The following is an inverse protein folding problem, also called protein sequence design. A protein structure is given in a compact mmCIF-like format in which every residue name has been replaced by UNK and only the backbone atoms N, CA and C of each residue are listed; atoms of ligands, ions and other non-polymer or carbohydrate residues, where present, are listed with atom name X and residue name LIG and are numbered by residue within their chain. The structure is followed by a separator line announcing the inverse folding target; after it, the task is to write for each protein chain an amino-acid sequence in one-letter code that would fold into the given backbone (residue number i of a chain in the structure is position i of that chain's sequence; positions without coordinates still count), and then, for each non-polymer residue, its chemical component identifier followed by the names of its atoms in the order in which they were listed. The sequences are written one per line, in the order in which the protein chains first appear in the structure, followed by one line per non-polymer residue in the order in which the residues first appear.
data_IF_193930665737
#
_entry.id   IF_193930665737
#
_cell.length_a   1.000
_cell.length_b   1.000
_cell.length_c   1.000
_cell.angle_alpha   90.00
_cell.angle_beta   90.00
_cell.angle_gamma   90.00
#
_symmetry.space_group_name_H-M   'P 1'
#
loop_
_entity.id
_entity.type
_entity.pdbx_description
1 polymer ?
#
# COMPACT_ATOMS: atom_id res chain seq x y z
N UNK A 1 -17.96 23.01 0.50
CA UNK A 1 -17.90 23.40 1.56
C UNK A 1 -16.94 21.93 2.21
N UNK A 2 -17.70 20.77 1.78
CA UNK A 2 -17.14 19.49 2.29
C UNK A 2 -15.59 19.30 1.51
N UNK A 3 -15.66 19.72 0.51
CA UNK A 3 -14.12 19.79 -0.25
C UNK A 3 -12.70 20.44 0.59
N UNK A 4 -13.29 21.52 0.78
CA UNK A 4 -12.25 22.21 1.43
C UNK A 4 -12.18 21.79 2.73
N UNK A 5 -13.08 21.48 3.84
CA UNK A 5 -13.10 20.98 4.85
C UNK A 5 -11.52 19.04 5.04
N UNK A 6 -11.75 19.01 3.84
CA UNK A 6 -11.17 17.26 3.92
C UNK A 6 -9.83 17.95 3.32
N UNK A 7 -9.34 18.35 2.53
CA UNK A 7 -8.24 19.26 2.48
C UNK A 7 -7.20 19.76 2.97
N UNK A 8 -8.28 20.96 4.57
CA UNK A 8 -7.61 21.66 5.59
C UNK A 8 -7.23 20.53 6.19
N UNK A 9 -8.31 19.33 6.66
CA UNK A 9 -7.63 18.53 7.19
C UNK A 9 -6.67 17.53 7.30
N UNK A 10 -6.57 17.15 5.97
CA UNK A 10 -5.28 16.58 5.33
C UNK A 10 -3.83 17.17 5.71
N UNK A 11 -3.88 18.89 5.23
CA UNK A 11 -2.99 19.78 5.68
C UNK A 11 -2.52 19.68 6.92
N UNK A 12 -3.29 20.13 7.98
CA UNK A 12 -3.30 19.72 9.37
C UNK A 12 -2.43 18.72 10.14
N UNK A 13 -3.22 17.09 9.41
CA UNK A 13 -2.27 16.17 9.74
C UNK A 13 -1.19 15.97 9.07
N UNK A 14 -1.32 16.31 7.84
CA UNK A 14 0.83 16.46 7.57
C UNK A 14 1.65 17.68 7.82
N UNK A 15 1.06 18.30 9.03
CA UNK A 15 1.98 19.34 9.31
C UNK A 15 2.44 18.63 10.66
N UNK A 16 1.43 18.10 11.50
CA UNK A 16 1.49 17.29 12.25
C UNK A 16 2.46 16.14 12.48
N UNK A 17 2.24 15.58 11.46
CA UNK A 17 2.88 14.36 10.78
C UNK A 17 4.79 14.72 10.88
N UNK A 18 4.79 15.96 9.85
CA UNK A 18 5.94 16.45 10.00
C UNK A 18 6.69 16.99 10.76
N UNK A 19 6.15 17.69 11.71
CA UNK A 19 7.10 17.86 13.43
C UNK A 19 7.54 16.31 13.62
N UNK A 20 6.31 15.60 13.90
CA UNK A 20 6.85 14.39 14.64
C UNK A 20 7.84 13.52 13.52
N UNK A 21 8.03 13.30 12.53
CA UNK A 21 8.79 12.40 11.84
C UNK A 21 10.22 12.64 11.46
N UNK A 22 10.81 11.57 11.65
CA UNK A 22 11.89 11.68 12.01
C UNK A 22 12.98 11.20 10.72
N UNK A 23 14.24 11.22 10.85
CA UNK A 23 14.50 11.01 9.20
C UNK A 23 15.44 10.02 9.53
N UNK A 24 16.21 8.99 8.90
CA UNK A 24 16.85 8.00 8.82
C UNK A 24 18.09 8.34 10.07
N UNK A 25 18.30 9.64 9.99
CA UNK A 25 19.66 9.73 11.13
C UNK A 25 19.06 9.90 13.05
N UNK A 26 17.82 9.88 12.58
CA UNK A 26 17.34 9.69 14.26
C UNK A 26 16.79 8.32 14.67
N UNK A 27 17.05 7.17 13.70
CA UNK A 27 17.02 5.85 14.18
C UNK A 27 17.64 4.96 14.58
N UNK A 28 17.37 4.62 16.03
CA UNK A 28 17.74 3.94 16.53
C UNK A 28 18.38 2.12 16.22
N UNK A 29 16.95 1.97 15.27
CA UNK A 29 16.97 0.34 14.98
C UNK A 29 17.59 0.26 14.00
N UNK A 30 18.39 -0.45 14.15
CA UNK A 30 19.67 -0.65 12.57
C UNK A 30 18.34 -1.73 11.58
N UNK A 31 17.52 -2.35 12.26
CA UNK A 31 16.58 -2.78 11.01
C UNK A 31 16.22 -1.52 10.05
N UNK A 32 15.75 -0.54 11.00
CA UNK A 32 14.45 0.54 10.53
C UNK A 32 15.24 1.27 9.78
N UNK A 33 16.54 1.24 10.30
CA UNK A 33 17.62 2.15 9.71
C UNK A 33 17.95 1.63 8.01
N UNK A 34 18.32 0.63 8.10
CA UNK A 34 18.64 -0.33 6.62
C UNK A 34 16.99 0.21 6.06
N UNK A 35 15.97 -0.51 6.44
CA UNK A 35 14.88 -0.43 5.62
C UNK A 35 14.67 1.00 4.96
N UNK A 36 15.01 2.02 5.55
CA UNK A 36 14.77 3.16 5.10
C UNK A 36 15.49 3.82 4.28
N UNK A 37 16.66 3.59 4.10
CA UNK A 37 17.91 3.58 3.54
C UNK A 37 18.04 2.85 2.19
N UNK A 38 17.25 1.47 2.39
CA UNK A 38 16.72 0.48 0.82
C UNK A 38 15.62 0.92 0.58
N UNK A 39 14.70 1.14 0.98
CA UNK A 39 13.55 1.67 0.46
C UNK A 39 12.96 2.96 0.41
N UNK A 40 12.66 3.96 1.35
CA UNK A 40 12.36 5.27 1.42
C UNK A 40 13.35 6.59 0.78
N UNK A 41 14.21 6.50 1.39
CA UNK A 41 15.34 7.27 0.28
C UNK A 41 16.32 6.67 -0.80
N UNK A 42 16.02 5.24 -0.88
CA UNK A 42 16.99 5.00 -2.24
C UNK A 42 16.06 5.78 -3.22
N UNK A 43 17.12 6.15 -4.41
CA UNK A 43 17.05 6.96 -5.10
C UNK A 43 16.62 6.39 -6.77
N UNK A 44 17.47 4.66 -6.83
CA UNK A 44 17.94 4.16 -8.08
C UNK A 44 16.63 4.35 -8.47
N UNK A 45 17.02 4.02 -10.25
CA UNK A 45 15.72 3.44 -10.75
C UNK A 45 16.10 1.86 -11.27
N UNK A 46 14.62 1.56 -11.67
CA UNK A 46 14.83 0.11 -12.21
C UNK A 46 13.92 -0.13 -13.11
N UNK A 47 14.91 -0.74 -14.15
CA UNK A 47 14.12 -1.16 -15.36
C UNK A 47 12.51 -1.62 -15.61
N UNK A 48 11.53 -2.14 -14.63
CA UNK A 48 10.30 -2.17 -14.24
C UNK A 48 9.94 -0.59 -14.06
N UNK A 49 10.18 0.21 -13.47
CA UNK A 49 9.22 1.39 -13.45
C UNK A 49 9.19 2.01 -14.99
N UNK A 50 10.00 2.19 -15.94
CA UNK A 50 10.32 3.09 -17.13
C UNK A 50 8.56 2.13 -17.71
N UNK A 51 8.59 0.72 -17.49
CA UNK A 51 7.56 -0.03 -18.19
C UNK A 51 6.07 0.56 -17.55
N UNK A 52 6.20 -0.33 -16.47
CA UNK A 52 5.14 0.24 -15.60
C UNK A 52 4.00 1.72 -15.34
N UNK A 53 5.34 2.53 -15.37
CA UNK A 53 4.90 4.00 -15.79
C UNK A 53 4.70 4.17 -16.96
N UNK A 54 5.03 3.90 -18.41
CA UNK A 54 4.81 3.52 -19.63
C UNK A 54 3.48 3.34 -19.68
N UNK A 55 2.74 1.57 -19.39
CA UNK A 55 1.54 1.19 -19.34
C UNK A 55 0.40 1.97 -18.22
N UNK A 56 1.08 2.78 -17.09
CA UNK A 56 0.76 4.03 -16.66
C UNK A 56 -0.24 5.53 -17.64
N UNK A 57 0.60 5.55 -18.49
CA UNK A 57 0.53 6.89 -19.42
C UNK A 57 -0.69 6.19 -20.48
N UNK A 58 -0.66 5.05 -20.99
CA UNK A 58 -1.45 4.75 -22.14
C UNK A 58 -2.79 4.80 -21.06
N UNK A 59 -2.76 4.41 -19.61
CA UNK A 59 -4.42 4.10 -18.65
C UNK A 59 -4.53 5.64 -19.03
N UNK A 60 -3.81 6.65 -18.47
CA UNK A 60 -4.41 8.04 -18.52
C UNK A 60 -4.46 8.81 -19.75
N UNK A 61 -4.77 8.28 -21.06
CA UNK A 61 -5.16 8.83 -22.18
C UNK A 61 -6.35 7.62 -22.92
N UNK A 62 -6.72 6.58 -22.01
CA UNK A 62 -8.01 5.52 -22.06
C UNK A 62 -9.16 6.39 -22.05
N UNK A 63 -10.06 6.33 -22.74
CA UNK A 63 -11.35 6.71 -22.93
C UNK A 63 -12.27 5.54 -23.22
N UNK A 64 -11.96 4.36 -23.16
CA UNK A 64 -12.74 3.37 -22.87
C UNK A 64 -13.48 2.88 -21.57
N UNK A 65 -14.95 3.42 -21.74
CA UNK A 65 -15.55 3.25 -20.58
C UNK A 65 -16.65 1.41 -20.10
N UNK A 66 -15.49 1.69 -18.64
CA UNK A 66 -16.38 0.07 -18.26
C UNK A 66 -17.05 0.45 -17.20
N UNK A 67 -17.96 -0.88 -16.56
CA UNK A 67 -18.87 -0.74 -15.37
C UNK A 67 -18.30 -1.10 -14.07
N UNK A 68 -18.17 -0.08 -13.33
CA UNK A 68 -17.56 -0.58 -11.80
C UNK A 68 -18.78 -1.08 -11.12
N UNK A 69 -18.27 -2.19 -10.46
CA UNK A 69 -18.99 -2.95 -8.95
C UNK A 69 -18.30 -2.40 -8.31
N UNK A 70 -19.09 -1.35 -7.18
CA UNK A 70 -18.52 -0.86 -5.88
C UNK A 70 -18.79 -1.58 -4.77
N UNK A 71 -17.81 -3.04 -4.49
CA UNK A 71 -17.84 -3.49 -3.38
C UNK A 71 -16.83 -3.15 -2.18
N UNK A 72 -16.62 -2.00 -2.27
CA UNK A 72 -15.60 -0.96 -1.62
C UNK A 72 -16.54 -0.92 0.46
N UNK A 73 -15.98 -1.28 1.05
CA UNK A 73 -16.24 -0.93 2.43
C UNK A 73 -16.85 0.74 3.06
N UNK A 74 -17.69 0.73 2.57
CA UNK A 74 -18.51 2.28 2.80
C UNK A 74 -18.80 2.65 1.51
N UNK A 75 -19.08 2.12 0.95
CA UNK A 75 -19.80 2.60 -0.60
C UNK A 75 -21.24 2.12 -0.11
N UNK A 76 -21.95 3.11 0.43
CA UNK A 76 -23.92 2.94 0.15
C UNK A 76 -24.64 2.88 -1.16
N UNK A 77 -23.59 2.67 -1.64
CA UNK A 77 -24.13 2.94 -3.43
C UNK A 77 -24.19 1.38 -3.80
N UNK A 78 -25.44 0.57 -3.97
CA UNK A 78 -25.68 -0.81 -4.62
C UNK A 78 -26.27 0.05 -5.95
N UNK A 79 -24.58 0.08 -7.05
CA UNK A 79 -24.78 0.84 -8.07
C UNK A 79 -23.85 0.54 -9.00
N UNK A 80 -24.05 -0.27 -10.05
CA UNK A 80 -22.89 -0.24 -11.07
C UNK A 80 -22.66 1.16 -12.02
N UNK A 81 -21.44 1.73 -11.93
CA UNK A 81 -21.22 3.39 -12.08
C UNK A 81 -20.38 3.09 -13.49
N UNK A 82 -20.88 3.80 -14.80
CA UNK A 82 -19.70 3.61 -15.94
C UNK A 82 -18.72 4.51 -15.95
N UNK A 83 -17.42 4.44 -15.43
CA UNK A 83 -16.25 4.63 -15.75
C UNK A 83 -15.28 5.22 -16.21
N UNK A 84 -14.68 5.98 -17.17
CA UNK A 84 -12.95 5.83 -18.14
C UNK A 84 -12.28 5.25 -17.33
N UNK A 85 -11.62 4.79 -18.21
CA UNK A 85 -10.30 3.85 -17.41
C UNK A 85 -9.54 4.91 -17.05
N UNK A 86 -9.43 6.25 -17.76
CA UNK A 86 -8.32 7.17 -17.71
C UNK A 86 -8.36 7.68 -16.37
N UNK A 87 -10.06 7.64 -16.03
CA UNK A 87 -10.60 8.35 -14.58
C UNK A 87 -10.27 7.68 -13.42
N UNK A 88 -9.73 6.17 -13.31
CA UNK A 88 -9.59 5.16 -12.36
C UNK A 88 -8.14 5.07 -12.50
N UNK A 89 -7.28 5.30 -13.52
CA UNK A 89 -5.70 5.70 -13.79
C UNK A 89 -5.38 6.93 -12.97
N UNK A 90 -6.33 7.52 -12.54
CA UNK A 90 -5.98 8.76 -11.92
C UNK A 90 -6.35 8.80 -10.91
N UNK A 91 -7.41 8.28 -10.20
CA UNK A 91 -8.19 8.51 -9.02
C UNK A 91 -7.54 7.89 -8.09
N UNK A 92 -7.53 6.02 -8.79
CA UNK A 92 -7.39 4.68 -7.47
C UNK A 92 -5.88 4.52 -8.36
N UNK A 93 -5.17 4.18 -9.38
CA UNK A 93 -4.30 3.61 -9.64
C UNK A 93 -3.19 4.24 -8.37
N UNK A 94 -1.80 3.84 -7.64
CA UNK A 94 -0.95 4.27 -6.84
C UNK A 94 -0.21 5.16 -7.86
N UNK A 95 0.44 6.35 -6.82
CA UNK A 95 1.51 7.45 -7.63
C UNK A 95 3.00 6.38 -7.81
N UNK A 96 3.62 6.85 -9.03
CA UNK A 96 4.97 6.35 -9.39
C UNK A 96 5.58 6.56 -8.32
N UNK A 97 5.55 7.24 -7.15
CA UNK A 97 6.80 7.18 -5.63
C UNK A 97 5.84 6.45 -4.82
N UNK A 98 4.71 5.60 -4.85
CA UNK A 98 4.06 5.08 -3.71
C UNK A 98 4.76 3.13 -4.83
N UNK A 99 4.68 3.65 -6.07
CA UNK A 99 4.92 2.50 -6.56
C UNK A 99 6.10 1.51 -6.32
N UNK A 100 6.87 2.91 -6.50
CA UNK A 100 8.23 2.39 -6.45
C UNK A 100 8.88 2.69 -5.28
N UNK A 101 8.60 2.92 -4.22
CA UNK A 101 8.76 2.43 -2.59
C UNK A 101 8.04 1.27 -2.56
N UNK A 102 6.52 0.62 -3.00
CA UNK A 102 7.00 -0.88 -3.07
C UNK A 102 7.33 -1.79 -3.47
N UNK A 103 7.60 -1.58 -4.72
CA UNK A 103 8.81 -2.30 -5.62
C UNK A 103 9.93 -2.22 -4.62
N UNK A 104 10.88 -1.33 -3.89
CA UNK A 104 11.65 -1.25 -3.01
C UNK A 104 11.83 -2.42 -1.82
N UNK A 105 10.50 -1.79 -1.01
CA UNK A 105 10.05 -2.62 -0.31
C UNK A 105 9.90 -4.16 -0.17
N UNK A 106 9.32 -4.75 -1.28
CA UNK A 106 8.90 -6.16 -1.88
C UNK A 106 11.18 -6.59 -2.05
N UNK A 107 11.73 -5.42 -3.05
CA UNK A 107 13.00 -6.15 -3.16
C UNK A 107 13.56 -6.22 -2.10
N UNK A 108 13.51 -5.35 -0.97
CA UNK A 108 14.38 -5.25 0.54
C UNK A 108 14.28 -6.39 1.38
N UNK A 109 12.76 -6.85 1.24
CA UNK A 109 12.00 -7.97 2.62
C UNK A 109 11.61 -9.70 1.83
N UNK A 110 12.17 -9.56 0.27
CA UNK A 110 12.19 -10.79 -0.48
C UNK A 110 11.40 -11.78 0.12
N UNK A 111 9.78 -11.67 0.11
CA UNK A 111 9.32 -12.46 0.44
C UNK A 111 8.75 -13.57 -0.74
N UNK A 112 8.22 -14.98 -0.41
CA UNK A 112 8.16 -15.73 -1.11
C UNK A 112 6.50 -15.75 -1.20
N UNK A 113 5.85 -14.95 -0.47
CA UNK A 113 4.53 -14.47 -1.06
C UNK A 113 3.71 -13.87 -0.60
N UNK A 114 3.16 -13.09 -1.59
CA UNK A 114 2.41 -11.53 -1.43
C UNK A 114 0.82 -11.42 -1.69
N UNK A 115 0.00 -11.12 -1.01
CA UNK A 115 -1.03 -11.26 -0.94
C UNK A 115 -1.74 -9.86 -0.90
N UNK A 116 -2.58 -9.23 -1.48
CA UNK A 116 -3.23 -7.80 -2.04
C UNK A 116 -4.84 -7.56 -2.07
N UNK A 117 -4.98 -7.04 -1.46
CA UNK A 117 -6.59 -6.66 -1.49
C UNK A 117 -6.83 -5.69 -2.19
N UNK A 118 -7.84 -5.67 -2.95
CA UNK A 118 -7.93 -4.65 -4.43
C UNK A 118 -7.29 -4.15 -5.31
N UNK A 119 -7.18 -4.89 -6.34
CA UNK A 119 -6.67 -4.94 -7.85
C UNK A 119 -6.21 -3.73 -8.39
N UNK A 120 -7.53 -3.44 -8.12
CA UNK A 120 -7.64 -2.01 -9.49
C UNK A 120 -7.56 -2.44 -10.98
N UNK A 121 -6.64 -1.78 -11.31
CA UNK A 121 -6.04 -1.31 -13.09
C UNK A 121 -4.50 -2.39 -12.53
N UNK A 122 -4.24 -2.75 -11.73
CA UNK A 122 -3.10 -3.79 -11.44
C UNK A 122 -1.85 -3.29 -11.21
N UNK A 123 -1.53 -1.46 -11.10
CA UNK A 123 -0.67 -0.74 -11.18
C UNK A 123 0.37 -1.05 -9.98
N UNK A 124 -0.61 -1.10 -8.33
CA UNK A 124 0.78 -1.41 -7.63
C UNK A 124 0.98 -2.81 -7.56
N UNK A 125 -0.48 -3.75 -7.78
CA UNK A 125 0.60 -5.31 -8.26
C UNK A 125 1.92 -5.63 -8.99
N UNK A 126 1.78 -4.72 -10.41
CA UNK A 126 2.73 -4.88 -11.85
C UNK A 126 4.08 -4.46 -10.33
N UNK A 127 4.22 -3.28 -9.64
CA UNK A 127 5.52 -2.82 -8.88
C UNK A 127 5.69 -3.78 -8.00
N UNK A 128 4.81 -4.20 -7.43
CA UNK A 128 5.50 -5.52 -6.42
C UNK A 128 6.01 -6.57 -7.01
N UNK A 129 5.26 -7.43 -8.11
CA UNK A 129 5.38 -8.44 -8.45
C UNK A 129 6.57 -8.39 -9.68
N UNK A 130 7.00 -7.46 -9.67
CA UNK A 130 8.23 -6.92 -11.07
C UNK A 130 9.50 -7.39 -9.85
N UNK A 131 9.35 -6.79 -8.63
CA UNK A 131 10.16 -7.02 -7.77
C UNK A 131 10.50 -7.73 -7.20
N UNK A 132 9.64 -9.37 -7.10
CA UNK A 132 9.87 -10.72 -6.61
C UNK A 132 9.01 -11.67 -7.27
N UNK A 133 9.70 -11.61 -8.85
CA UNK A 133 9.32 -12.19 -9.29
C UNK A 133 9.19 -13.83 -9.87
N UNK A 134 10.04 -14.36 -8.68
CA UNK A 134 10.28 -15.86 -8.05
C UNK A 134 8.83 -15.79 -7.06
N UNK A 135 8.58 -15.23 -6.27
CA UNK A 135 7.19 -15.11 -5.38
C UNK A 135 5.71 -15.53 -5.73
N UNK A 136 5.14 -16.38 -5.22
CA UNK A 136 3.59 -16.18 -5.34
C UNK A 136 2.58 -14.95 -5.02
N UNK A 137 2.22 -14.51 -6.31
CA UNK A 137 1.94 -12.97 -6.21
C UNK A 137 0.35 -13.52 -6.21
N UNK A 138 -0.77 -13.20 -5.21
CA UNK A 138 -2.13 -13.64 -4.96
C UNK A 138 -2.72 -12.30 -4.52
N UNK A 139 -3.65 -11.61 -5.24
CA UNK A 139 -4.17 -10.18 -5.79
C UNK A 139 -5.80 -10.56 -5.88
N UNK A 140 -6.80 -9.93 -5.29
CA UNK A 140 -8.37 -10.20 -5.13
C UNK A 140 -8.94 -8.67 -5.91
N UNK A 141 -9.56 -8.84 -6.69
CA UNK A 141 -10.60 -7.65 -7.01
C UNK A 141 -11.92 -8.24 -7.32
N UNK A 142 -13.13 -7.02 -6.74
CA UNK A 142 -14.03 -7.37 -6.53
C UNK A 142 -15.20 -6.98 -7.72
N UNK A 143 -14.16 -6.37 -9.05
CA UNK A 143 -15.10 -5.18 -10.31
C UNK A 143 -14.85 -6.45 -11.44
N UNK A 144 -15.36 -7.16 -11.85
CA UNK A 144 -15.10 -8.51 -12.58
C UNK A 144 -14.38 -7.74 -13.93
N UNK A 145 -14.74 -6.49 -14.63
CA UNK A 145 -14.16 -6.02 -15.51
C UNK A 145 -13.29 -4.96 -15.24
N UNK A 146 -12.60 -4.67 -13.94
CA UNK A 146 -11.29 -3.82 -13.67
C UNK A 146 -10.71 -5.28 -13.40
N UNK A 147 -10.66 -6.19 -13.01
CA UNK A 147 -10.14 -7.70 -12.54
C UNK A 147 -9.47 -8.36 -14.34
N UNK A 148 -10.76 -8.36 -15.31
CA UNK A 148 -10.24 -8.33 -16.67
C UNK A 148 -9.29 -7.55 -17.09
N UNK A 149 -9.32 -6.40 -17.11
CA UNK A 149 -8.30 -5.30 -17.61
C UNK A 149 -6.98 -5.58 -16.89
N UNK A 150 -6.97 -5.63 -15.43
CA UNK A 150 -5.83 -6.46 -14.80
C UNK A 150 -5.22 -6.86 -15.20
N UNK A 151 -5.66 -8.64 -15.54
CA UNK A 151 -5.28 -9.52 -15.93
C UNK A 151 -4.48 -9.45 -17.68
N UNK A 152 -5.12 -8.49 -18.09
CA UNK A 152 -4.36 -8.11 -19.22
C UNK A 152 -3.08 -7.10 -19.40
N UNK A 153 -3.19 -6.39 -18.40
CA UNK A 153 -1.90 -5.93 -17.98
C UNK A 153 -1.04 -6.51 -17.40
N UNK A 154 -1.31 -7.58 -16.63
CA UNK A 154 0.17 -8.70 -16.03
C UNK A 154 0.45 -9.46 -17.21
N UNK A 155 -0.14 -9.89 -18.43
CA UNK A 155 0.04 -10.60 -19.42
C UNK A 155 0.85 -9.96 -20.03
N UNK A 156 0.59 -8.27 -20.51
CA UNK A 156 1.45 -7.27 -21.45
C UNK A 156 3.05 -7.07 -20.60
N UNK A 157 2.96 -6.70 -19.73
CA UNK A 157 4.29 -7.02 -18.26
C UNK A 157 4.82 -8.26 -18.36
N UNK A 158 4.31 -9.51 -18.62
CA UNK A 158 4.93 -10.35 -18.35
C UNK A 158 5.33 -11.21 -17.35
N UNK A 159 4.02 -11.00 -16.30
CA UNK A 159 4.48 -10.94 -15.07
C UNK A 159 3.50 -12.46 -14.66
N UNK A 160 4.19 -13.61 -14.76
CA UNK A 160 3.21 -14.79 -14.39
C UNK A 160 3.20 -15.57 -13.33
N UNK A 161 4.16 -14.70 -12.22
CA UNK A 161 3.39 -14.76 -10.99
C UNK A 161 2.94 -14.59 -9.91
N UNK A 162 1.90 -13.58 -10.44
CA UNK A 162 0.39 -13.11 -10.32
C UNK A 162 -0.44 -14.03 -10.77
N UNK A 163 -1.35 -14.32 -9.57
CA UNK A 163 -2.70 -15.21 -9.68
C UNK A 163 -4.02 -13.88 -9.40
N UNK A 164 -4.69 -13.60 -10.23
CA UNK A 164 -5.80 -12.97 -9.75
C UNK A 164 -6.90 -13.47 -9.56
N UNK A 165 -7.61 -13.44 -8.48
CA UNK A 165 -8.93 -14.12 -7.91
C UNK A 165 -9.95 -12.69 -7.96
N UNK A 166 -10.36 -13.38 -9.35
CA UNK A 166 -12.27 -12.04 -9.81
C UNK A 166 -13.14 -12.51 -8.70
N UNK A 167 -13.82 -11.71 -7.90
CA UNK A 167 -14.55 -11.74 -6.86
C UNK A 167 -14.53 -11.16 -5.58
N UNK A 168 -15.47 -10.61 -4.94
CA UNK A 168 -15.26 -10.07 -3.40
C UNK A 168 -14.53 -10.74 -2.18
N UNK A 169 -14.35 -9.61 -1.36
CA UNK A 169 -12.81 -10.31 -0.41
C UNK A 169 -13.63 -11.22 0.22
N UNK A 170 -15.26 -11.28 0.53
CA UNK A 170 -15.94 -12.09 1.10
C UNK A 170 -16.14 -13.40 0.48
N UNK A 171 -16.02 -13.67 -0.75
CA UNK A 171 -16.01 -15.01 -1.53
C UNK A 171 -14.83 -15.64 -1.84
N UNK A 172 -13.53 -14.84 -1.80
CA UNK A 172 -12.61 -15.55 -1.90
C UNK A 172 -11.26 -15.13 -1.21
N UNK A 173 -11.54 -15.01 0.15
CA UNK A 173 -10.87 -15.08 1.63
C UNK A 173 -11.79 -16.73 1.93
N UNK A 174 -11.13 -17.18 2.70
CA UNK A 174 -11.63 -18.68 3.57
C UNK A 174 -13.20 -17.70 4.39
N UNK A 175 -14.11 -18.79 4.54
CA UNK A 175 -15.66 -18.65 4.86
C UNK A 175 -16.03 -17.99 6.11
N UNK A 176 -14.63 -17.73 6.98
CA UNK A 176 -14.54 -17.47 8.36
C UNK A 176 -14.77 -15.97 8.24
N UNK A 177 -14.75 -15.39 7.34
CA UNK A 177 -14.55 -13.71 6.41
C UNK A 177 -15.51 -13.34 6.68
N UNK A 178 -16.82 -13.92 6.62
CA UNK A 178 -18.72 -13.51 6.13
C UNK A 178 -18.92 -12.02 6.95
N UNK A 179 -18.41 -11.41 7.79
CA UNK A 179 -19.07 -10.86 8.14
C UNK A 179 -18.02 -9.37 9.10
N UNK A 180 -17.12 -8.87 8.26
CA UNK A 180 -15.77 -8.55 8.77
C UNK A 180 -15.78 -6.91 8.29
N UNK A 181 -15.47 -5.56 9.07
CA UNK A 181 -15.07 -4.25 9.10
C UNK A 181 -13.32 -4.36 8.62
N UNK A 182 -13.04 -3.26 8.36
CA UNK A 182 -11.36 -3.41 7.85
C UNK A 182 -10.67 -4.05 8.90
N UNK A 183 -10.73 -3.64 10.24
CA UNK A 183 -9.87 -4.36 11.40
C UNK A 183 -10.25 -5.92 11.16
N UNK A 184 -11.31 -6.48 11.05
CA UNK A 184 -11.68 -7.86 10.43
C UNK A 184 -10.38 -8.65 9.57
N UNK A 185 -10.14 -7.73 8.20
CA UNK A 185 -9.08 -8.36 7.52
C UNK A 185 -7.59 -8.57 8.18
N UNK A 186 -7.40 -7.31 8.75
CA UNK A 186 -6.29 -7.30 10.03
C UNK A 186 -6.03 -8.46 10.53
N UNK A 187 -7.34 -8.71 11.69
CA UNK A 187 -7.48 -9.61 12.33
C UNK A 187 -6.97 -11.18 11.79
N UNK A 188 -7.31 -11.64 10.51
CA UNK A 188 -7.29 -12.60 10.05
C UNK A 188 -5.63 -12.92 9.25
N UNK A 189 -5.60 -11.66 8.57
CA UNK A 189 -4.45 -11.94 8.12
C UNK A 189 -3.18 -12.30 9.24
N UNK A 190 -3.11 -11.75 10.47
CA UNK A 190 -2.89 -12.15 11.54
C UNK A 190 -2.34 -13.49 12.26
N UNK A 191 -3.45 -14.22 11.48
CA UNK A 191 -3.40 -16.04 11.98
C UNK A 191 -2.39 -16.78 11.19
N UNK A 192 -1.76 -15.70 9.86
CA UNK A 192 -0.92 -16.30 8.93
C UNK A 192 0.51 -15.05 9.24
N UNK A 193 0.71 -14.39 10.01
CA UNK A 193 1.67 -13.87 9.86
C UNK A 193 2.81 -14.10 10.93
N UNK A 194 3.86 -13.73 10.73
CA UNK A 194 5.39 -14.43 10.97
C UNK A 194 6.34 -13.59 11.50
N UNK A 195 7.73 -14.28 11.84
CA UNK A 195 8.64 -13.03 12.04
C UNK A 195 9.07 -12.34 10.69
N UNK A 196 8.74 -12.60 9.61
CA UNK A 196 9.07 -11.80 8.65
C UNK A 196 7.89 -11.58 7.90
N UNK A 197 6.77 -11.42 8.08
CA UNK A 197 6.03 -11.05 7.70
C UNK A 197 5.86 -9.10 8.02
N UNK A 198 5.32 -8.66 6.65
CA UNK A 198 5.13 -6.95 6.62
C UNK A 198 3.59 -7.15 6.29
N UNK A 199 3.29 -5.97 7.39
CA UNK A 199 1.66 -5.81 6.50
C UNK A 199 2.22 -4.03 5.94
N UNK A 200 1.30 -3.74 4.80
CA UNK A 200 1.05 -2.59 4.56
C UNK A 200 0.05 -2.18 4.12
N UNK A 201 -0.47 -1.23 4.85
CA UNK A 201 -2.16 0.00 5.32
C UNK A 201 -1.61 0.96 4.37
N UNK A 202 -2.65 1.09 3.30
CA UNK A 202 -2.55 2.44 3.10
C UNK A 202 -3.56 3.14 3.12
N UNK A 203 -3.19 4.56 3.28
CA UNK A 203 -4.41 5.70 3.67
C UNK A 203 -4.48 6.40 4.93
N UNK A 204 -3.07 5.66 5.74
CA UNK A 204 -3.57 5.82 7.30
C UNK A 204 -4.41 6.94 8.21
N UNK A 205 -4.38 8.03 6.79
CA UNK A 205 -4.64 9.03 7.57
C UNK A 205 -5.82 10.10 6.69
N UNK A 206 -6.05 9.17 6.25
CA UNK A 206 -7.15 9.33 4.81
C UNK A 206 -8.71 10.36 5.63
N UNK A 207 -9.26 8.97 6.79
CA UNK A 207 -10.50 9.42 7.53
C UNK A 207 -10.50 9.01 9.05
N UNK A 208 -11.17 9.66 9.70
CA UNK A 208 -10.81 9.73 11.28
C UNK A 208 -11.35 7.98 11.71
N UNK A 209 -11.79 6.99 10.58
CA UNK A 209 -11.99 5.49 10.96
C UNK A 209 -10.87 5.14 10.97
N UNK A 210 -9.96 6.00 9.87
CA UNK A 210 -9.18 4.68 9.03
C UNK A 210 -7.54 5.25 10.66
N UNK A 211 -7.64 6.09 10.81
CA UNK A 211 -6.40 6.44 11.91
C UNK A 211 -6.74 5.79 12.83
N UNK A 212 -7.91 5.82 13.55
CA UNK A 212 -8.54 4.65 14.18
C UNK A 212 -7.83 3.29 14.48
N UNK A 213 -8.52 2.69 13.31
CA UNK A 213 -7.64 1.68 12.71
C UNK A 213 -6.83 1.13 12.80
N UNK A 214 -5.77 2.21 12.52
CA UNK A 214 -4.02 2.17 12.17
C UNK A 214 -4.00 2.24 13.89
N UNK A 215 -4.53 3.46 14.69
CA UNK A 215 -4.06 3.36 16.45
C UNK A 215 -4.24 1.97 16.86
N UNK A 216 -5.55 1.03 16.32
CA UNK A 216 -5.59 -0.01 17.20
C UNK A 216 -4.50 -1.44 16.58
N UNK A 217 -4.54 -1.30 15.35
CA UNK A 217 -3.89 -2.41 14.12
C UNK A 217 -1.94 -2.40 15.18
N UNK A 218 -1.67 -0.79 15.02
CA UNK A 218 -0.57 -1.03 15.89
C UNK A 218 -0.48 -1.08 17.72
N UNK A 219 -1.36 -0.84 18.01
CA UNK A 219 -1.49 -1.01 19.82
C UNK A 219 -1.74 -2.81 19.66
N UNK A 220 -1.91 -3.71 18.79
CA UNK A 220 -2.09 -4.76 18.82
C UNK A 220 -1.33 -5.85 19.43
N UNK A 221 -0.91 -7.03 20.21
CA UNK A 221 0.03 -7.25 20.89
C UNK A 221 1.27 -8.24 19.92
N UNK A 222 0.85 -8.85 18.99
CA UNK A 222 1.12 -9.04 17.55
C UNK A 222 2.78 -8.19 16.94
N UNK A 223 2.10 -7.17 16.64
CA UNK A 223 2.78 -5.89 16.69
C UNK A 223 3.90 -5.39 17.41
N UNK A 224 5.08 -5.71 16.85
CA UNK A 224 6.20 -5.61 17.53
C UNK A 224 7.17 -4.23 17.15
N UNK A 225 6.75 -3.33 15.87
CA UNK A 225 7.10 -2.37 15.23
C UNK A 225 6.04 -2.19 14.66
N UNK A 226 6.25 -0.66 14.23
CA UNK A 226 5.22 -0.20 13.37
C UNK A 226 5.81 1.51 12.97
N UNK A 227 5.52 1.73 11.37
CA UNK A 227 6.24 2.85 10.89
C UNK A 227 5.21 3.56 9.95
N UNK A 228 5.04 4.81 10.53
CA UNK A 228 3.73 5.47 9.52
C UNK A 228 4.67 6.41 8.37
N UNK A 229 4.43 6.67 7.45
CA UNK A 229 4.82 7.03 6.58
C UNK A 229 3.63 7.76 5.65
N UNK A 230 3.08 8.30 6.33
CA UNK A 230 2.18 9.60 6.07
C UNK A 230 1.23 8.59 5.13
N UNK A 231 1.39 8.23 3.74
CA UNK A 231 0.31 7.57 3.37
C UNK A 231 0.25 6.29 3.40
N UNK A 232 1.48 5.44 3.86
CA UNK A 232 1.39 3.51 3.98
C UNK A 232 2.39 3.81 5.71
N UNK A 233 1.11 2.64 6.10
CA UNK A 233 1.76 2.29 7.70
C UNK A 233 2.18 0.77 7.14
N UNK A 234 3.37 0.79 7.69
CA UNK A 234 3.97 -0.89 7.64
C UNK A 234 3.87 -1.45 9.64
N UNK A 235 3.86 -2.33 9.13
CA UNK A 235 3.19 -3.13 10.90
C UNK A 235 4.52 -4.17 10.67
N UNK A 236 4.84 -4.58 11.33
CA UNK A 236 6.16 -5.82 11.66
C UNK A 236 6.01 -6.34 12.72
N UNK A 237 6.10 -8.12 12.61
CA UNK A 237 5.89 -9.02 13.85
C UNK A 237 7.22 -9.83 14.14
N UNK A 238 8.39 -9.00 14.35
CA UNK A 238 9.88 -9.50 15.03
C UNK A 238 9.79 -10.13 16.53
N UNK A 239 9.83 -10.57 16.38
CA UNK A 239 10.49 -11.71 17.44
C UNK A 239 11.33 -11.19 18.58
N UNK A 240 12.43 -10.37 17.76
CA UNK A 240 13.75 -10.01 18.16
C UNK A 240 13.33 -8.49 19.04
N UNK A 241 12.57 -8.00 18.64
CA UNK A 241 12.18 -6.67 19.16
C UNK A 241 11.60 -7.05 20.41
N UNK A 242 12.24 -6.47 21.77
CA UNK A 242 11.63 -6.76 22.92
C UNK A 242 10.50 -5.71 23.75
N UNK A 243 10.36 -4.76 23.03
CA UNK A 243 9.60 -3.38 23.15
C UNK A 243 8.72 -2.82 21.82
N UNK A 244 7.41 -2.80 22.03
CA UNK A 244 6.90 -2.07 21.11
C UNK A 244 7.67 -0.54 20.27
N UNK A 245 7.94 -0.27 19.62
CA UNK A 245 8.06 0.70 18.95
C UNK A 245 7.40 1.25 17.59
N UNK A 246 7.27 2.57 17.88
CA UNK A 246 6.52 3.00 16.47
C UNK A 246 6.60 4.21 16.47
N UNK A 247 7.57 3.96 14.80
CA UNK A 247 8.29 5.35 14.05
C UNK A 247 7.15 6.01 12.89
N UNK A 248 7.28 7.77 12.94
CA UNK A 248 6.87 8.27 12.09
C UNK A 248 7.93 8.93 11.46
N UNK A 249 8.28 7.79 10.14
CA UNK A 249 8.96 8.40 9.00
C UNK A 249 9.26 9.62 8.17
N UNK A 250 10.12 10.37 7.78
CA UNK A 250 10.14 11.39 6.82
C UNK A 250 11.34 11.00 5.75
N UNK A 251 11.71 11.36 4.69
CA UNK A 251 12.73 11.35 3.74
C UNK A 251 13.27 12.39 4.38
N UNK A 252 15.11 12.04 4.59
CA UNK A 252 15.72 12.98 5.19
C UNK A 252 16.00 14.53 3.83
N UNK A 253 15.90 14.70 2.76
CA UNK A 253 15.96 15.95 2.06
C UNK A 253 14.51 16.64 2.36
N UNK A 254 13.52 16.16 3.27
CA UNK A 254 12.68 16.67 3.44
C UNK A 254 12.98 17.30 4.95
N UNK A 255 14.14 17.27 5.57
CA UNK A 255 14.09 17.64 6.70
C UNK A 255 15.82 17.90 7.00
N UNK A 256 16.65 18.87 6.22
CA UNK A 256 17.80 18.88 5.61
C UNK A 256 18.94 19.66 7.10
N UNK A 257 18.14 20.06 8.34
CA UNK A 257 18.53 20.21 9.28
C UNK A 257 18.55 19.19 10.27
N UNK A 258 17.83 17.75 10.21
CA UNK A 258 18.38 16.45 10.67
C UNK A 258 19.25 15.86 9.90
N UNK A 259 20.32 16.13 9.37
CA UNK A 259 20.88 15.01 8.59
C UNK A 259 22.15 14.72 9.40
N UNK A 260 22.22 15.42 10.73
CA UNK A 260 23.61 15.59 11.67
C UNK A 260 24.64 16.32 11.23
N UNK A 261 24.51 17.33 10.65
CA UNK A 261 25.51 18.32 9.82
C UNK A 261 25.59 19.63 10.91
N UNK A 262 24.76 19.55 11.47
CA UNK A 262 24.41 20.80 12.50
C UNK A 262 24.73 20.63 13.88
N UNK A 263 25.04 19.70 14.64
CA UNK A 263 24.97 19.06 16.03
C UNK A 263 26.90 19.55 16.23
#
# INVERSE_FOLDING_TARGET
MKRITIILRLVWKYLQYYWRAETRYGLHSPFLYELVEKTVEDTRNFYAFSIIEGLRNLLLRDDTQITIADHGAGSKVTGSSRRAVHSLARHTAVSPATGRFLFRLVHFTKPTTLLELGTSLGISTAYQAAAARKARFITIEGCPETAALAQQHFEQLNLPNVQLLAGTFQEKLPEALRKLKRLDYFEQCLQFAHSGSVFVIADIHWSAEMENAWREMCRHPKVSLSADLFHIGLLFFRKEQREKEHFTIIRSVLKPWRMGFFD
#
